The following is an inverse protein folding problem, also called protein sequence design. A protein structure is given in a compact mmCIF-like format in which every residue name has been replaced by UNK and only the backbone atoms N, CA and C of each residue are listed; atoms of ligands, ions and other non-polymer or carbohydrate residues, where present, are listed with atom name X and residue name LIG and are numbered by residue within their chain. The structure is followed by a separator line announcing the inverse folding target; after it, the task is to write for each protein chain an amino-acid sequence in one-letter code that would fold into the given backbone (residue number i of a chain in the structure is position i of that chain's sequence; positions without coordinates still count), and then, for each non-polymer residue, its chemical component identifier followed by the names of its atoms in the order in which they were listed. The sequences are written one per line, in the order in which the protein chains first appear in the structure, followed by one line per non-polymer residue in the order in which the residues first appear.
data_IF_615411697055
#
_entry.id   IF_615411697055
#
_cell.length_a   1.000
_cell.length_b   1.000
_cell.length_c   1.000
_cell.angle_alpha   90.00
_cell.angle_beta   90.00
_cell.angle_gamma   90.00
#
_symmetry.space_group_name_H-M   'P 1'
#
loop_
_entity.id
_entity.type
_entity.pdbx_description
1 polymer ?
#
# COMPACT_ATOMS: atom_id res chain seq x y z
N UNK A 1 21.99 31.90 -13.74
CA UNK A 1 21.10 32.69 -13.32
C UNK A 1 19.87 32.75 -12.39
N UNK A 2 20.30 33.23 -11.26
CA UNK A 2 18.84 33.15 -10.58
C UNK A 2 17.73 33.87 -10.50
N UNK A 3 16.52 32.95 -10.30
CA UNK A 3 15.21 34.33 -10.03
C UNK A 3 14.68 33.30 -9.00
N UNK A 4 14.71 33.24 -7.79
CA UNK A 4 14.06 33.40 -6.67
C UNK A 4 12.98 34.48 -6.74
N UNK A 5 11.54 33.77 -7.11
CA UNK A 5 10.27 34.34 -6.60
C UNK A 5 9.11 33.31 -6.88
N UNK A 6 8.83 32.76 -5.18
CA UNK A 6 7.78 33.24 -4.22
C UNK A 6 7.69 33.35 -3.43
N UNK A 7 8.61 33.82 -1.71
CA UNK A 7 7.80 33.29 -0.70
C UNK A 7 6.77 34.62 -0.85
N UNK A 8 6.30 34.05 0.31
CA UNK A 8 5.18 34.59 1.07
C UNK A 8 3.68 35.41 0.44
N UNK A 9 2.51 34.70 0.29
CA UNK A 9 1.33 35.86 0.60
C UNK A 9 0.47 35.07 1.65
N UNK A 10 0.60 35.77 2.72
CA UNK A 10 -0.75 35.57 4.04
C UNK A 10 -1.99 36.26 3.25
N UNK A 11 -2.55 35.50 3.08
CA UNK A 11 -3.76 35.98 2.52
C UNK A 11 -4.99 36.17 3.82
N UNK A 12 -4.89 37.73 4.30
CA UNK A 12 -5.99 38.13 5.45
C UNK A 12 -7.65 38.09 4.64
N UNK A 13 -8.76 37.66 5.54
CA UNK A 13 -9.69 37.35 5.59
C UNK A 13 -10.47 38.28 4.93
N UNK A 14 -11.45 38.17 4.03
CA UNK A 14 -13.12 38.36 3.37
C UNK A 14 -13.31 39.35 3.52
N UNK A 15 -14.21 39.79 2.57
CA UNK A 15 -14.15 41.36 1.84
C UNK A 15 -15.64 41.03 1.79
N UNK A 16 -16.86 41.06 2.31
CA UNK A 16 -18.09 40.92 1.93
C UNK A 16 -18.83 42.37 1.48
N UNK A 17 -19.05 42.82 0.03
CA UNK A 17 -20.03 43.89 -0.45
C UNK A 17 -21.61 43.43 -0.40
N UNK A 18 -22.06 43.85 -0.19
CA UNK A 18 -24.03 43.52 0.01
C UNK A 18 -24.44 44.16 -1.44
N UNK A 19 -25.07 43.53 -1.75
CA UNK A 19 -26.20 44.14 -2.58
C UNK A 19 -27.60 43.32 -1.92
N UNK A 20 -28.73 43.81 -1.97
CA UNK A 20 -30.01 43.88 -1.46
C UNK A 20 -31.13 42.66 -2.11
N UNK A 21 -31.62 41.63 -2.32
CA UNK A 21 -32.69 41.60 -2.80
C UNK A 21 -33.86 40.65 -1.52
N UNK A 22 -34.99 41.28 -1.14
CA UNK A 22 -36.10 40.72 0.00
C UNK A 22 -36.83 38.91 -0.52
N UNK A 23 -36.48 38.25 0.52
CA UNK A 23 -37.92 37.82 1.13
C UNK A 23 -38.12 37.12 2.11
N UNK A 24 -38.58 37.49 3.30
CA UNK A 24 -39.55 37.29 3.88
C UNK A 24 -39.63 35.08 4.83
N UNK A 25 -39.48 35.90 6.17
CA UNK A 25 -40.60 34.59 6.52
C UNK A 25 -40.07 33.18 7.29
N UNK A 26 -40.19 32.59 8.48
CA UNK A 26 -40.95 33.12 9.58
C UNK A 26 -40.34 32.27 10.74
N UNK A 27 -40.38 32.82 11.73
CA UNK A 27 -40.60 32.07 13.33
C UNK A 27 -39.39 30.79 13.50
N UNK A 28 -39.14 30.84 14.48
CA UNK A 28 -39.94 31.15 15.96
C UNK A 28 -38.95 31.15 17.66
N UNK A 29 -38.85 32.01 18.58
CA UNK A 29 -38.92 32.51 19.84
C UNK A 29 -38.93 31.36 20.62
N UNK A 30 -38.12 31.85 21.34
CA UNK A 30 -38.62 31.93 22.75
C UNK A 30 -37.47 31.81 23.91
N UNK A 31 -37.16 32.57 25.31
CA UNK A 31 -36.52 33.02 26.14
C UNK A 31 -35.77 33.81 26.29
N UNK A 32 -35.39 34.83 26.75
CA UNK A 32 -36.44 35.50 27.55
C UNK A 32 -35.53 36.69 28.56
N UNK A 33 -36.54 37.74 28.13
CA UNK A 33 -36.45 38.60 29.44
C UNK A 33 -35.86 38.95 30.04
N UNK A 34 -35.33 39.89 30.94
CA UNK A 34 -35.78 40.72 31.81
C UNK A 34 -34.48 41.51 32.35
N UNK A 35 -34.40 42.88 32.41
CA UNK A 35 -33.72 44.06 33.35
C UNK A 35 -32.96 44.42 33.26
N UNK A 36 -32.58 45.65 32.55
CA UNK A 36 -31.28 46.82 33.32
C UNK A 36 -30.83 47.85 32.55
N UNK A 37 -31.34 48.87 32.44
CA UNK A 37 -31.30 50.26 31.43
C UNK A 37 -29.82 50.36 32.04
N UNK A 38 -29.28 51.32 30.59
CA UNK A 38 -27.77 52.45 30.79
C UNK A 38 -26.97 52.37 31.82
N UNK A 39 -25.24 52.03 31.20
CA UNK A 39 -24.81 53.03 30.75
C UNK A 39 -23.57 52.70 30.14
N UNK A 40 -22.90 53.33 29.52
CA UNK A 40 -21.74 52.95 28.02
C UNK A 40 -20.07 52.62 28.60
N UNK A 41 -19.73 51.57 28.49
CA UNK A 41 -18.32 51.34 28.24
C UNK A 41 -17.80 51.06 26.92
N UNK A 42 -17.04 51.59 27.03
CA UNK A 42 -15.82 51.12 25.70
C UNK A 42 -15.09 50.10 25.84
N UNK A 43 -15.87 48.84 25.21
CA UNK A 43 -15.36 47.77 24.84
C UNK A 43 -14.73 47.21 23.87
N UNK A 44 -13.60 47.99 23.29
CA UNK A 44 -13.10 47.50 22.32
C UNK A 44 -13.05 46.05 22.04
N UNK A 45 -14.16 45.77 21.47
CA UNK A 45 -14.18 44.06 20.83
C UNK A 45 -12.91 43.52 20.09
N UNK A 46 -11.88 43.23 20.76
CA UNK A 46 -10.95 42.37 19.65
C UNK A 46 -12.00 41.19 19.76
N UNK A 47 -12.04 40.50 19.01
CA UNK A 47 -12.52 39.18 18.71
C UNK A 47 -11.69 38.60 18.19
N UNK A 48 -11.02 37.60 19.54
CA UNK A 48 -9.74 36.73 19.62
C UNK A 48 -10.60 35.39 18.75
N UNK A 49 -10.78 35.01 17.78
CA UNK A 49 -11.01 33.82 17.37
C UNK A 49 -10.61 33.19 18.51
N UNK A 50 -11.09 32.44 19.72
CA UNK A 50 -10.28 31.05 20.69
C UNK A 50 -10.47 30.02 19.82
N UNK A 51 -9.35 29.80 19.00
CA UNK A 51 -9.13 28.60 18.94
C UNK A 51 -8.41 27.74 19.33
N UNK A 52 -9.12 26.48 19.35
CA UNK A 52 -8.52 25.00 19.74
C UNK A 52 -8.31 24.37 19.01
N UNK A 53 -7.23 23.38 19.29
CA UNK A 53 -6.31 22.42 18.27
C UNK A 53 -7.66 21.13 18.59
N UNK A 54 -7.98 20.51 17.46
CA UNK A 54 -8.84 20.32 17.28
C UNK A 54 -8.02 18.15 18.12
N UNK A 55 -7.62 18.30 18.19
CA UNK A 55 -6.55 16.79 18.81
C UNK A 55 -6.24 17.11 20.60
N UNK A 56 -5.77 18.03 20.74
CA UNK A 56 -5.19 18.03 22.34
C UNK A 56 -6.56 19.30 22.83
N UNK A 57 -7.41 19.35 22.76
CA UNK A 57 -8.39 20.84 22.90
C UNK A 57 -7.43 22.04 23.77
N UNK A 58 -5.93 21.92 23.57
CA UNK A 58 -5.13 23.58 24.35
C UNK A 58 -5.61 24.84 23.51
N UNK A 59 -5.49 25.71 24.28
CA UNK A 59 -5.36 26.68 23.60
C UNK A 59 -4.30 27.20 22.42
N UNK A 60 -5.16 27.59 21.19
CA UNK A 60 -3.53 27.70 20.08
C UNK A 60 -3.09 29.46 20.20
N UNK A 61 -1.62 29.17 20.71
CA UNK A 61 -0.79 30.38 20.50
C UNK A 61 0.15 30.96 19.58
N UNK A 62 0.72 30.06 19.02
CA UNK A 62 1.73 30.27 18.08
C UNK A 62 1.89 29.19 16.75
N UNK A 63 2.17 28.61 16.07
CA UNK A 63 2.38 28.23 14.64
C UNK A 63 0.96 27.55 14.34
N UNK A 64 0.12 27.54 13.62
CA UNK A 64 -1.39 26.90 13.01
C UNK A 64 -0.85 26.24 12.13
N UNK A 65 -1.25 24.74 12.47
CA UNK A 65 -1.63 23.92 10.78
C UNK A 65 -2.73 24.05 10.67
N UNK A 66 -3.18 24.80 9.65
CA UNK A 66 -4.56 24.59 9.38
C UNK A 66 -4.76 23.51 7.92
N UNK A 67 -6.33 23.23 8.26
CA UNK A 67 -7.05 22.11 7.08
C UNK A 67 -8.83 22.79 7.17
N UNK A 68 -8.86 22.05 6.64
CA UNK A 68 -10.70 21.80 6.48
C UNK A 68 -11.00 22.24 7.68
N UNK A 69 -11.98 23.12 8.15
CA UNK A 69 -12.51 23.24 9.28
C UNK A 69 -11.64 22.99 10.57
N UNK A 70 -10.72 22.65 10.56
CA UNK A 70 -9.82 21.90 11.73
C UNK A 70 -8.63 22.74 11.16
N UNK A 71 -7.83 23.21 12.62
CA UNK A 71 -6.65 23.96 13.60
C UNK A 71 -5.87 22.86 14.60
N UNK A 72 -4.24 22.81 14.09
CA UNK A 72 -3.52 22.18 15.11
C UNK A 72 -2.32 22.93 15.59
N UNK A 73 -2.43 22.52 16.86
CA UNK A 73 -1.20 23.35 17.71
C UNK A 73 0.12 23.13 17.68
N UNK A 74 0.71 22.29 16.68
CA UNK A 74 2.01 21.77 16.85
C UNK A 74 1.54 20.80 15.05
N UNK A 75 2.69 20.20 14.72
CA UNK A 75 3.08 19.34 13.56
C UNK A 75 2.64 17.82 14.30
N UNK A 76 2.86 17.76 15.63
CA UNK A 76 2.37 16.72 16.15
C UNK A 76 1.11 16.40 16.40
N UNK A 77 0.36 17.43 16.63
CA UNK A 77 -1.10 17.09 16.89
C UNK A 77 -1.87 17.22 15.17
N UNK A 78 -1.09 17.39 14.34
CA UNK A 78 -1.48 17.18 12.90
C UNK A 78 -1.15 16.04 11.90
N UNK A 79 0.01 15.64 12.37
CA UNK A 79 0.30 14.59 12.50
C UNK A 79 -0.17 12.85 12.87
N UNK A 80 -0.66 13.28 14.04
CA UNK A 80 -1.77 12.23 14.71
C UNK A 80 -3.09 12.18 14.23
N UNK A 81 -3.48 13.56 13.88
CA UNK A 81 -5.14 13.47 12.61
C UNK A 81 -4.92 12.88 11.83
N UNK A 82 -3.63 12.94 11.14
CA UNK A 82 -3.08 11.94 9.59
C UNK A 82 -3.12 10.76 10.04
N UNK A 83 -2.74 10.29 11.12
CA UNK A 83 -2.53 8.95 10.78
C UNK A 83 -3.66 7.84 11.53
N UNK A 84 -4.45 8.46 12.48
CA UNK A 84 -6.37 8.39 13.05
C UNK A 84 -6.84 8.45 11.58
N UNK A 85 -6.73 9.13 10.71
CA UNK A 85 -7.75 9.39 9.44
C UNK A 85 -6.92 7.96 8.44
N UNK A 86 -6.06 7.72 8.54
CA UNK A 86 -5.33 6.69 7.81
C UNK A 86 -5.39 4.85 8.47
N UNK A 87 -5.84 5.11 9.31
CA UNK A 87 -6.34 3.95 10.49
C UNK A 87 -7.76 3.99 10.36
N UNK A 88 -8.50 4.57 10.29
CA UNK A 88 -9.84 4.56 10.15
C UNK A 88 -9.67 4.26 8.58
N UNK A 89 -9.83 4.74 7.72
CA UNK A 89 -9.73 4.71 6.40
C UNK A 89 -9.11 3.07 5.72
N UNK A 90 -7.86 2.53 6.55
CA UNK A 90 -7.87 1.02 6.53
C UNK A 90 -9.14 0.34 6.79
N UNK A 91 -9.73 0.65 8.24
CA UNK A 91 -10.86 -0.22 8.85
C UNK A 91 -11.97 -0.33 8.11
N UNK A 92 -12.15 1.11 7.35
CA UNK A 92 -13.53 1.36 5.98
C UNK A 92 -14.51 1.70 7.39
N UNK A 93 -14.96 2.20 8.42
CA UNK A 93 -15.17 3.11 9.09
C UNK A 93 -15.70 4.78 8.98
N UNK A 94 -16.41 5.13 9.90
CA UNK A 94 -16.87 6.31 9.47
C UNK A 94 -15.44 7.43 10.53
N UNK A 95 -15.05 7.80 9.37
CA UNK A 95 -13.71 8.66 10.02
C UNK A 95 -13.90 9.74 11.00
N UNK A 96 -13.55 10.13 11.73
CA UNK A 96 -13.32 11.40 12.88
C UNK A 96 -12.40 12.54 12.35
N UNK A 97 -11.79 11.78 11.04
CA UNK A 97 -11.01 12.61 10.51
C UNK A 97 -10.83 12.02 8.66
N UNK A 98 -11.38 12.62 7.93
CA UNK A 98 -12.14 12.12 6.52
C UNK A 98 -11.08 12.80 6.10
N UNK A 99 -10.28 12.05 4.75
CA UNK A 99 -9.04 12.10 4.17
C UNK A 99 -9.37 13.33 3.16
N UNK A 100 -10.60 14.11 3.42
CA UNK A 100 -11.08 15.43 2.56
C UNK A 100 -10.85 16.55 3.83
N UNK A 101 -10.78 16.42 5.13
CA UNK A 101 -10.15 17.59 5.66
C UNK A 101 -8.79 17.88 5.66
N UNK A 102 -7.93 17.47 5.00
CA UNK A 102 -6.51 17.55 4.81
C UNK A 102 -6.25 17.77 3.06
N UNK A 103 -6.52 18.88 3.18
CA UNK A 103 -6.54 19.59 1.50
C UNK A 103 -4.96 20.34 1.34
N UNK A 104 -4.21 20.73 2.60
CA UNK A 104 -2.76 21.17 1.75
C UNK A 104 -1.92 20.46 0.88
N UNK A 105 -1.34 20.46 0.04
CA UNK A 105 -0.35 19.94 -0.46
C UNK A 105 0.59 19.36 0.40
N UNK A 106 1.11 19.90 1.53
CA UNK A 106 2.09 19.36 2.45
C UNK A 106 1.48 18.40 3.04
N UNK A 107 -0.26 18.15 3.23
CA UNK A 107 -0.84 17.02 3.98
C UNK A 107 -1.04 16.15 3.08
N UNK A 108 -1.39 16.44 1.87
CA UNK A 108 -1.14 15.34 0.70
C UNK A 108 0.00 14.22 0.63
N UNK A 109 1.23 14.87 0.74
CA UNK A 109 2.17 14.31 0.78
C UNK A 109 3.02 14.02 1.90
N UNK A 110 2.60 13.88 2.96
CA UNK A 110 2.78 13.23 4.25
C UNK A 110 1.39 12.00 4.01
N UNK A 111 0.34 12.23 3.83
CA UNK A 111 -0.70 10.77 4.21
C UNK A 111 0.03 9.89 3.19
N UNK A 112 0.74 10.26 1.43
CA UNK A 112 1.26 9.52 0.73
C UNK A 112 2.27 8.95 1.24
N UNK A 113 3.35 9.55 1.69
CA UNK A 113 4.44 8.95 2.09
C UNK A 113 3.97 7.90 3.49
N UNK A 114 3.70 8.38 4.20
CA UNK A 114 2.98 7.29 5.43
C UNK A 114 2.09 6.16 4.59
N UNK A 115 1.37 6.47 3.98
CA UNK A 115 0.80 5.32 3.12
C UNK A 115 2.15 4.56 2.61
N UNK A 116 2.81 4.70 2.04
CA UNK A 116 4.05 4.41 1.16
C UNK A 116 5.16 3.30 2.29
N UNK A 117 4.83 4.06 3.24
CA UNK A 117 5.83 3.39 4.43
C UNK A 117 5.20 2.07 4.99
N UNK A 118 4.00 1.82 5.20
CA UNK A 118 3.29 0.47 5.26
C UNK A 118 3.62 -0.72 4.28
N UNK A 119 3.90 -0.78 3.14
CA UNK A 119 4.23 -1.45 2.46
C UNK A 119 2.52 -2.27 2.20
N UNK A 120 1.70 -1.31 2.33
CA UNK A 120 0.24 -2.17 2.09
C UNK A 120 0.22 -1.76 0.39
N UNK A 121 0.32 -2.86 -0.22
CA UNK A 121 -0.26 -1.99 -1.71
C UNK A 121 -1.93 -1.89 -2.10
N UNK A 122 -2.38 -2.76 -1.05
CA UNK A 122 -3.84 -1.90 -1.31
C UNK A 122 -4.27 -0.89 -0.59
N UNK A 123 -3.79 -0.77 0.49
CA UNK A 123 -3.77 0.96 1.28
C UNK A 123 -2.75 1.63 0.12
N UNK A 124 -2.24 1.68 -0.37
CA UNK A 124 -1.54 2.64 -1.61
C UNK A 124 -2.08 2.92 -2.58
N UNK A 125 -2.91 1.84 -3.00
CA UNK A 125 -3.65 1.61 -4.63
C UNK A 125 -5.29 2.81 -4.33
N UNK A 126 -5.54 2.33 -2.64
CA UNK A 126 -6.87 3.13 -2.79
C UNK A 126 -6.58 4.60 -2.53
N UNK A 127 -5.62 4.96 -1.80
CA UNK A 127 -4.98 6.20 -1.50
C UNK A 127 -4.98 7.03 -2.58
N UNK A 128 -3.89 6.18 -3.48
CA UNK A 128 -3.47 6.91 -4.92
C UNK A 128 -4.81 7.32 -5.32
N UNK A 129 -5.51 6.57 -5.79
CA UNK A 129 -6.99 6.89 -6.35
C UNK A 129 -7.76 7.68 -5.63
N UNK A 130 -8.17 7.79 -4.07
CA UNK A 130 -8.54 9.11 -3.72
C UNK A 130 -8.11 10.52 -4.15
N UNK A 131 -6.21 10.25 -3.91
CA UNK A 131 -5.84 11.53 -4.62
C UNK A 131 -6.15 12.00 -6.09
N UNK A 132 -5.93 11.27 -6.76
CA UNK A 132 -6.37 11.17 -8.38
C UNK A 132 -7.94 12.10 -8.42
N UNK A 133 -8.93 11.53 -7.69
CA UNK A 133 -9.85 12.02 -7.52
C UNK A 133 -10.40 13.40 -6.65
N UNK A 134 -9.72 13.81 -6.41
CA UNK A 134 -9.90 14.93 -5.33
C UNK A 134 -8.95 16.32 -5.47
N UNK A 135 -7.99 15.99 -6.19
CA UNK A 135 -6.84 16.63 -6.86
C UNK A 135 -7.16 17.08 -8.29
N UNK A 136 -6.79 18.10 -8.40
CA UNK A 136 -6.18 18.43 -9.92
C UNK A 136 -5.15 17.37 -10.64
N UNK A 137 -5.68 17.51 -11.92
CA UNK A 137 -4.39 17.03 -12.43
C UNK A 137 -3.00 17.20 -12.53
N UNK A 138 -2.59 18.67 -12.66
CA UNK A 138 -1.23 18.85 -12.42
C UNK A 138 -0.89 18.47 -10.93
N UNK A 139 -1.84 19.15 -9.98
CA UNK A 139 -0.96 18.61 -8.44
C UNK A 139 -1.06 16.76 -8.91
N UNK A 140 -1.39 16.03 -8.99
CA UNK A 140 -1.64 14.79 -8.84
C UNK A 140 -0.38 13.98 -9.10
N UNK A 141 0.02 14.67 -10.84
CA UNK A 141 0.83 14.26 -11.77
C UNK A 141 2.32 14.83 -11.09
N UNK A 142 2.52 15.62 -10.40
CA UNK A 142 3.87 16.31 -9.34
C UNK A 142 3.21 14.99 -8.16
N UNK A 143 2.72 14.94 -7.69
CA UNK A 143 2.48 13.78 -6.27
C UNK A 143 3.36 12.73 -6.94
N UNK A 144 2.88 12.07 -7.85
CA UNK A 144 3.50 11.00 -8.42
C UNK A 144 5.46 11.20 -9.11
N UNK A 145 5.34 12.26 -9.74
CA UNK A 145 6.90 12.12 -10.05
C UNK A 145 7.83 12.06 -8.59
N UNK A 146 7.18 13.08 -7.40
CA UNK A 146 7.98 12.78 -6.30
C UNK A 146 8.09 11.44 -5.47
N UNK A 147 7.24 10.63 -5.67
CA UNK A 147 7.00 9.30 -5.26
C UNK A 147 6.86 8.31 -6.24
N UNK A 148 8.09 7.35 -6.41
CA UNK A 148 7.93 6.77 -6.97
C UNK A 148 6.85 5.11 -6.50
N UNK A 149 7.06 5.10 -5.43
CA UNK A 149 6.37 3.84 -5.14
C UNK A 149 4.97 4.01 -5.41
N UNK A 150 4.42 4.98 -4.79
CA UNK A 150 3.32 5.67 -5.36
C UNK A 150 2.77 5.26 -7.07
N UNK A 151 3.54 6.03 -8.02
CA UNK A 151 3.68 6.13 -8.75
C UNK A 151 3.45 4.20 -9.59
N UNK A 152 4.24 3.69 -9.24
CA UNK A 152 4.33 2.24 -9.74
C UNK A 152 3.23 1.49 -9.36
N UNK A 153 2.79 1.50 -7.95
CA UNK A 153 1.37 1.02 -7.73
C UNK A 153 0.15 1.55 -8.64
N UNK A 154 0.15 2.87 -8.71
CA UNK A 154 -0.83 3.41 -9.59
C UNK A 154 -1.01 3.32 -11.27
N UNK A 155 0.62 2.79 -12.11
CA UNK A 155 0.70 2.46 -13.18
C UNK A 155 -0.04 0.77 -13.08
N UNK A 156 0.28 0.16 -12.02
CA UNK A 156 -0.08 -1.35 -12.18
C UNK A 156 -1.71 -1.29 -11.75
N UNK A 157 -1.96 -1.01 -10.89
CA UNK A 157 -3.64 -0.23 -11.15
C UNK A 157 -4.64 -0.38 -12.73
N UNK A 158 -3.89 1.18 -13.45
CA UNK A 158 -4.22 1.60 -14.36
C UNK A 158 -4.39 0.01 -15.23
N UNK A 159 -3.06 -0.34 -15.71
CA UNK A 159 -2.78 -2.16 -16.00
C UNK A 159 -3.98 -2.95 -15.81
N UNK A 160 -3.92 -3.54 -14.68
CA UNK A 160 -5.16 -4.37 -14.18
C UNK A 160 -6.11 -3.98 -14.23
N UNK A 161 -6.62 -2.64 -15.10
CA UNK A 161 -8.12 -2.58 -14.99
C UNK A 161 -8.19 -2.04 -16.32
N UNK A 162 -7.15 -2.39 -17.20
CA UNK A 162 -7.58 -2.31 -18.85
C UNK A 162 -7.57 -0.69 -19.21
N UNK A 163 -7.42 0.41 -18.17
CA UNK A 163 -7.24 1.76 -18.57
C UNK A 163 -6.09 2.22 -19.34
N UNK A 164 -5.87 1.23 -20.17
CA UNK A 164 -4.50 1.55 -21.22
C UNK A 164 -4.05 3.04 -21.96
N UNK A 165 -5.15 4.06 -22.08
CA UNK A 165 -4.75 5.34 -22.34
C UNK A 165 -4.40 5.77 -21.38
N UNK A 166 -5.04 6.03 -20.29
CA UNK A 166 -3.84 6.95 -18.70
C UNK A 166 -2.64 6.27 -18.83
N UNK A 167 -2.52 4.83 -18.44
CA UNK A 167 -1.46 3.94 -18.39
C UNK A 167 -0.24 4.56 -19.37
N UNK A 168 -0.61 5.05 -20.70
CA UNK A 168 0.46 5.16 -21.87
C UNK A 168 0.69 6.55 -21.56
N UNK A 169 -0.40 7.77 -20.80
CA UNK A 169 -0.39 9.08 -20.29
C UNK A 169 0.94 8.89 -19.29
N UNK A 170 0.30 8.41 -18.49
CA UNK A 170 1.14 8.30 -16.89
C UNK A 170 3.12 8.26 -17.54
N UNK A 171 3.14 6.80 -18.29
CA UNK A 171 4.67 5.86 -18.41
C UNK A 171 4.84 6.70 -19.29
N UNK A 172 4.37 7.99 -19.85
CA UNK A 172 5.57 9.21 -20.69
C UNK A 172 5.60 10.30 -19.52
N UNK A 173 4.74 10.42 -19.15
CA UNK A 173 4.71 11.57 -17.84
C UNK A 173 6.94 11.09 -16.98
N UNK A 174 6.15 10.02 -16.61
CA UNK A 174 7.16 9.76 -15.62
C UNK A 174 8.32 9.37 -16.21
N UNK A 175 8.80 9.63 -17.50
CA UNK A 175 9.88 8.98 -18.21
C UNK A 175 10.12 7.35 -18.80
N UNK A 176 9.33 6.84 -18.26
CA UNK A 176 9.54 5.38 -18.72
C UNK A 176 9.09 4.75 -19.92
N UNK A 177 8.76 5.76 -20.76
CA UNK A 177 8.47 5.92 -22.21
C UNK A 177 8.74 7.49 -22.77
N UNK A 178 9.11 7.34 -24.29
CA UNK A 178 9.30 7.95 -25.40
C UNK A 178 8.32 8.05 -26.43
N UNK A 179 7.62 9.41 -26.86
CA UNK A 179 6.75 9.25 -27.28
C UNK A 179 6.61 8.53 -28.67
N UNK A 180 8.28 8.38 -29.10
CA UNK A 180 8.61 7.68 -30.60
C UNK A 180 8.27 5.90 -30.11
N UNK A 181 8.56 5.50 -29.05
CA UNK A 181 8.50 4.57 -29.03
C UNK A 181 6.89 3.94 -28.54
N UNK A 182 5.83 4.94 -28.07
CA UNK A 182 4.60 4.34 -27.54
C UNK A 182 3.89 3.40 -28.71
N UNK A 183 3.86 3.10 -29.74
CA UNK A 183 3.72 2.19 -30.66
C UNK A 183 4.16 0.86 -30.83
N UNK A 184 5.75 0.58 -30.47
CA UNK A 184 6.14 -0.25 -30.02
C UNK A 184 6.20 -1.18 -28.85
N UNK A 185 5.97 -0.72 -27.33
CA UNK A 185 5.09 -0.65 -26.06
C UNK A 185 3.23 -1.42 -26.66
N UNK A 186 2.84 -0.72 -27.25
CA UNK A 186 1.17 -0.58 -27.52
C UNK A 186 1.17 -1.99 -27.84
N UNK A 187 2.07 -2.33 -28.71
CA UNK A 187 2.10 -3.74 -29.28
C UNK A 187 2.41 -4.64 -28.49
N UNK A 188 3.67 -4.81 -27.76
CA UNK A 188 4.24 -5.66 -26.63
C UNK A 188 2.95 -5.62 -25.84
N UNK A 189 2.37 -4.80 -25.10
CA UNK A 189 1.45 -4.66 -24.48
C UNK A 189 0.12 -5.23 -24.99
N UNK A 190 -0.50 -5.65 -26.08
CA UNK A 190 -1.18 -6.46 -26.72
C UNK A 190 -0.68 -7.77 -26.99
N UNK A 191 0.54 -7.90 -27.35
CA UNK A 191 1.06 -9.44 -27.36
C UNK A 191 0.92 -9.91 -25.94
N UNK A 192 1.22 -9.27 -24.93
CA UNK A 192 1.28 -9.77 -23.50
C UNK A 192 -0.11 -10.24 -23.12
N UNK A 193 -1.38 -9.06 -23.48
CA UNK A 193 -2.68 -9.43 -22.88
C UNK A 193 -2.83 -10.54 -24.05
N UNK A 194 -2.10 -11.51 -25.13
CA UNK A 194 -2.98 -12.14 -25.82
C UNK A 194 -2.13 -13.68 -25.49
N UNK A 195 -1.30 -13.58 -24.42
CA UNK A 195 -0.10 -14.40 -24.20
C UNK A 195 -0.85 -15.78 -24.10
N UNK A 196 0.40 -16.81 -24.64
CA UNK A 196 -0.23 -18.17 -24.59
C UNK A 196 1.01 -18.99 -24.95
N UNK A 197 1.58 -20.31 -24.17
CA UNK A 197 2.43 -21.40 -23.66
C UNK A 197 3.04 -21.11 -25.43
N UNK A 198 2.27 -21.56 -27.11
CA UNK A 198 2.92 -21.15 -27.61
C UNK A 198 3.47 -19.71 -28.28
N UNK A 199 3.53 -18.97 -27.93
CA UNK A 199 3.83 -17.46 -28.27
C UNK A 199 4.71 -16.82 -27.43
N UNK A 200 5.53 -17.46 -26.49
CA UNK A 200 6.42 -17.11 -25.47
C UNK A 200 7.66 -16.68 -25.90
N UNK A 201 8.23 -17.46 -26.46
CA UNK A 201 9.57 -16.97 -27.62
C UNK A 201 9.00 -16.15 -28.16
N UNK A 202 8.46 -15.90 -29.07
CA UNK A 202 8.08 -14.63 -30.05
C UNK A 202 8.17 -13.56 -28.89
N UNK A 203 7.21 -13.59 -27.96
CA UNK A 203 7.33 -12.66 -27.21
C UNK A 203 8.31 -12.02 -26.44
N UNK A 204 9.28 -12.88 -25.87
CA UNK A 204 10.93 -12.84 -25.52
C UNK A 204 11.76 -12.11 -26.16
N UNK A 205 11.65 -12.52 -27.40
CA UNK A 205 12.44 -11.83 -29.00
C UNK A 205 11.78 -10.37 -28.80
N UNK A 206 10.62 -10.34 -29.18
CA UNK A 206 9.78 -8.57 -29.02
C UNK A 206 10.37 -8.00 -27.75
N UNK A 207 10.19 -7.98 -26.56
CA UNK A 207 10.51 -7.88 -25.45
C UNK A 207 12.12 -7.23 -25.45
N UNK A 208 12.87 -8.10 -25.84
CA UNK A 208 14.23 -7.76 -26.15
C UNK A 208 14.85 -7.00 -27.29
N UNK A 209 13.96 -7.09 -28.36
CA UNK A 209 14.08 -6.21 -29.16
C UNK A 209 13.34 -4.83 -28.93
N UNK A 210 12.96 -4.37 -28.33
CA UNK A 210 12.34 -3.21 -27.20
C UNK A 210 13.60 -2.65 -26.57
N UNK A 211 13.49 -3.38 -25.60
CA UNK A 211 14.62 -3.11 -24.75
C UNK A 211 16.26 -2.66 -25.17
N UNK A 212 16.61 -3.53 -26.18
CA UNK A 212 17.54 -3.15 -26.76
C UNK A 212 18.07 -1.82 -27.34
N UNK A 213 16.59 -1.54 -28.58
CA UNK A 213 16.43 -0.58 -29.15
C UNK A 213 16.44 0.86 -28.54
N UNK A 214 15.75 0.59 -26.99
CA UNK A 214 15.42 2.00 -26.11
C UNK A 214 16.74 2.00 -25.21
N UNK A 215 17.80 1.60 -24.84
CA UNK A 215 18.76 1.49 -24.11
C UNK A 215 19.83 2.21 -25.34
N UNK A 216 19.70 1.52 -26.26
CA UNK A 216 20.68 2.16 -27.83
C UNK A 216 20.17 3.80 -27.76
N UNK A 217 19.22 4.03 -27.39
CA UNK A 217 18.37 5.56 -27.13
C UNK A 217 18.57 6.47 -26.27
N UNK A 218 18.56 5.52 -24.81
CA UNK A 218 19.21 6.42 -23.92
C UNK A 218 19.66 5.85 -22.84
N UNK A 219 21.29 5.52 -22.29
CA UNK A 219 21.48 4.95 -21.67
C UNK A 219 21.08 5.05 -19.65
N UNK A 220 20.59 6.45 -19.79
CA UNK A 220 19.18 6.44 -18.46
C UNK A 220 18.50 5.50 -18.14
N UNK A 221 18.30 4.63 -19.34
CA UNK A 221 16.47 3.70 -19.14
C UNK A 221 17.50 2.29 -19.37
N UNK A 222 18.77 2.20 -18.88
CA UNK A 222 19.70 0.81 -18.59
C UNK A 222 18.56 -0.13 -17.67
N UNK A 223 17.81 0.18 -16.82
CA UNK A 223 16.94 -0.33 -16.15
C UNK A 223 15.96 -1.07 -16.62
N UNK A 224 15.25 -0.14 -17.82
CA UNK A 224 14.05 -1.14 -18.39
C UNK A 224 15.10 -2.56 -19.43
N UNK A 225 16.07 -2.51 -19.68
CA UNK A 225 16.99 -4.00 -20.09
C UNK A 225 17.03 -4.66 -19.11
N UNK A 226 17.51 -4.52 -17.94
CA UNK A 226 17.47 -5.00 -16.68
C UNK A 226 15.89 -6.16 -16.47
N UNK A 227 14.91 -4.65 -16.55
CA UNK A 227 13.64 -5.72 -16.23
C UNK A 227 12.64 -6.52 -17.11
N UNK A 228 13.15 -6.07 -18.44
CA UNK A 228 12.66 -6.89 -20.07
C UNK A 228 13.59 -8.31 -19.58
N UNK A 229 14.99 -8.43 -19.35
CA UNK A 229 15.76 -9.66 -19.19
C UNK A 229 15.02 -10.70 -17.81
N UNK A 230 14.67 -9.71 -17.18
CA UNK A 230 14.25 -10.69 -16.10
C UNK A 230 12.81 -11.09 -15.94
N UNK A 231 11.56 -10.05 -16.90
CA UNK A 231 10.47 -11.03 -17.61
C UNK A 231 10.62 -11.99 -18.39
N UNK A 232 11.93 -11.65 -19.36
CA UNK A 232 11.72 -12.79 -20.02
C UNK A 232 12.35 -14.29 -19.47
N UNK A 233 13.30 -13.86 -18.18
CA UNK A 233 13.67 -15.38 -18.09
C UNK A 233 12.73 -15.93 -16.87
N UNK A 234 12.09 -14.97 -16.52
CA UNK A 234 10.58 -15.49 -15.31
C UNK A 234 9.35 -15.81 -16.74
N UNK A 235 9.31 -15.37 -17.55
CA UNK A 235 8.23 -16.12 -18.88
C UNK A 235 8.67 -17.34 -18.95
N UNK A 236 9.71 -17.63 -19.68
CA UNK A 236 10.49 -19.24 -19.80
C UNK A 236 10.07 -20.23 -18.50
N UNK A 237 10.27 -19.34 -17.53
CA UNK A 237 9.92 -20.43 -16.36
C UNK A 237 8.89 -21.05 -16.24
N UNK A 238 7.95 -19.46 -16.05
CA UNK A 238 6.65 -19.54 -16.11
C UNK A 238 5.92 -21.04 -17.20
N UNK A 239 6.53 -20.65 -18.47
CA UNK A 239 5.51 -21.54 -19.51
C UNK A 239 6.34 -22.69 -19.19
N UNK A 240 7.63 -22.87 -19.27
CA UNK A 240 8.22 -24.48 -18.65
C UNK A 240 6.78 -25.15 -17.32
N UNK A 241 5.95 -24.58 -16.79
CA UNK A 241 5.43 -25.00 -15.53
C UNK A 241 4.06 -24.90 -16.13
N UNK A 242 3.66 -24.63 -16.82
CA UNK A 242 2.59 -23.84 -17.63
C UNK A 242 1.30 -24.98 -17.50
N UNK A 243 2.04 -26.37 -18.32
CA UNK A 243 1.27 -27.33 -17.95
C UNK A 243 1.27 -27.75 -16.93
N UNK A 244 1.77 -27.79 -16.19
CA UNK A 244 1.71 -28.39 -14.40
C UNK A 244 0.78 -27.68 -13.69
N UNK A 245 1.09 -26.48 -14.15
CA UNK A 245 -0.14 -25.95 -13.06
C UNK A 245 -1.52 -25.52 -13.30
N UNK A 246 -1.57 -26.02 -14.69
CA UNK A 246 -3.06 -26.05 -15.52
C UNK A 246 -3.56 -27.36 -15.04
N UNK A 247 -3.03 -27.90 -14.82
CA UNK A 247 -3.57 -29.31 -14.14
C UNK A 247 -3.51 -29.23 -12.21
N UNK A 248 -2.85 -29.23 -12.10
CA UNK A 248 -2.65 -28.93 -10.41
C UNK A 248 -4.09 -27.75 -10.00
N UNK A 249 -4.25 -26.65 -10.50
CA UNK A 249 -5.54 -25.92 -10.54
C UNK A 249 -6.81 -26.60 -10.98
N UNK A 250 -6.55 -27.12 -12.02
CA UNK A 250 -7.81 -28.37 -12.12
C UNK A 250 -8.61 -29.06 -11.03
N UNK A 251 -7.59 -29.79 -10.21
CA UNK A 251 -7.32 -30.38 -9.39
C UNK A 251 -7.76 -29.90 -8.24
N UNK A 252 -7.23 -28.83 -7.55
CA UNK A 252 -7.84 -27.73 -6.60
C UNK A 252 -9.08 -27.73 -6.65
N UNK A 253 -9.77 -27.11 -7.96
CA UNK A 253 -11.29 -26.58 -8.33
C UNK A 253 -12.63 -27.80 -8.25
N UNK A 254 -11.48 -29.02 -8.47
CA UNK A 254 -12.35 -30.45 -8.31
C UNK A 254 -13.12 -30.45 -6.38
N UNK A 255 -11.91 -30.45 -5.87
CA UNK A 255 -12.24 -30.49 -4.47
C UNK A 255 -12.88 -29.59 -3.59
N UNK A 256 -14.18 -29.58 -3.10
CA UNK A 256 -14.74 -28.94 -2.59
C UNK A 256 -14.72 -27.93 -1.09
N UNK A 257 -13.52 -28.43 -0.44
CA UNK A 257 -12.77 -27.73 0.33
C UNK A 257 -11.52 -27.07 0.06
N UNK A 258 -10.69 -27.56 -1.24
CA UNK A 258 -9.85 -26.69 -1.91
C UNK A 258 -10.19 -25.40 -2.83
N UNK A 259 -11.82 -25.44 -3.17
CA UNK A 259 -12.87 -24.16 -3.65
C UNK A 259 -12.60 -22.70 -3.54
N UNK A 260 -12.41 -22.20 -2.20
CA UNK A 260 -12.13 -21.00 -1.55
C UNK A 260 -10.77 -20.53 -1.75
N UNK A 261 -9.74 -21.50 -1.79
CA UNK A 261 -8.68 -20.77 -2.27
C UNK A 261 -8.00 -20.96 -3.38
N UNK A 262 -8.61 -21.87 -4.80
CA UNK A 262 -8.61 -21.98 -5.69
C UNK A 262 -9.10 -20.45 -6.82
N UNK A 263 -10.13 -19.81 -6.29
CA UNK A 263 -10.58 -18.59 -6.14
C UNK A 263 -9.16 -17.41 -6.36
N UNK A 264 -8.72 -17.45 -5.55
CA UNK A 264 -8.15 -17.06 -5.15
C UNK A 264 -6.79 -16.64 -6.14
N UNK A 265 -6.44 -17.62 -6.70
CA UNK A 265 -5.46 -18.19 -7.46
C UNK A 265 -5.70 -17.81 -8.57
N UNK A 266 -4.48 -17.50 -9.62
CA UNK A 266 -4.63 -17.13 -11.49
C UNK A 266 -4.26 -18.89 -11.88
N UNK A 267 -5.66 -18.87 -13.03
CA UNK A 267 -5.70 -20.15 -13.71
C UNK A 267 -4.64 -20.22 -14.74
N UNK A 268 -3.77 -18.70 -14.94
CA UNK A 268 -2.23 -19.37 -15.24
C UNK A 268 -1.02 -19.13 -14.39
N UNK A 269 -0.23 -19.63 -14.58
CA UNK A 269 0.96 -19.09 -14.06
C UNK A 269 1.53 -18.38 -14.89
N UNK A 270 1.38 -17.97 -16.87
CA UNK A 270 2.05 -16.78 -17.16
C UNK A 270 1.69 -15.85 -16.75
N UNK A 271 2.63 -14.84 -16.81
CA UNK A 271 2.58 -13.17 -16.63
C UNK A 271 2.17 -12.67 -14.97
N UNK A 272 2.25 -13.84 -14.18
CA UNK A 272 2.43 -13.86 -12.68
C UNK A 272 3.47 -13.50 -12.01
N UNK A 273 3.74 -12.10 -11.02
CA UNK A 273 4.16 -11.78 -10.83
C UNK A 273 5.48 -12.63 -9.76
N UNK A 274 6.64 -12.14 -9.76
CA UNK A 274 7.66 -13.21 -9.56
C UNK A 274 7.12 -14.08 -8.25
N UNK A 275 6.39 -13.67 -6.92
CA UNK A 275 5.88 -13.68 -5.74
C UNK A 275 4.58 -15.18 -5.98
N UNK A 276 3.75 -14.76 -6.17
CA UNK A 276 2.37 -15.78 -7.34
C UNK A 276 3.40 -16.92 -7.70
N UNK A 277 4.63 -16.79 -9.05
CA UNK A 277 5.33 -17.79 -9.33
C UNK A 277 5.81 -18.49 -8.30
N UNK A 278 6.44 -17.54 -7.28
CA UNK A 278 7.22 -18.91 -6.41
C UNK A 278 6.12 -19.06 -5.41
N UNK A 279 4.76 -18.54 -5.13
CA UNK A 279 3.95 -19.51 -4.52
C UNK A 279 3.33 -20.58 -4.77
N UNK A 280 3.21 -20.83 -6.72
CA UNK A 280 2.67 -21.70 -7.78
C UNK A 280 3.30 -22.74 -7.28
N UNK A 281 4.71 -22.29 -7.50
CA UNK A 281 5.92 -23.69 -7.76
C UNK A 281 6.45 -24.27 -6.30
N UNK A 282 5.83 -23.54 -4.98
CA UNK A 282 6.06 -24.14 -3.57
C UNK A 282 4.76 -25.25 -3.70
N UNK A 283 3.70 -24.68 -3.84
CA UNK A 283 2.35 -25.24 -4.08
C UNK A 283 2.10 -26.78 -5.02
N UNK A 284 2.70 -26.61 -6.22
CA UNK A 284 3.07 -27.60 -6.98
C UNK A 284 4.05 -28.63 -6.14
N UNK A 285 5.50 -28.20 -6.24
CA UNK A 285 6.42 -29.30 -5.03
C UNK A 285 5.92 -29.95 -3.67
N UNK A 286 4.87 -28.98 -3.30
CA UNK A 286 4.29 -29.50 -1.39
C UNK A 286 5.93 -29.60 -0.68
N UNK A 287 7.05 -28.59 -1.10
CA UNK A 287 8.04 -28.72 -0.49
C UNK A 287 8.80 -27.27 -1.28
N UNK A 288 9.55 -26.54 -0.03
CA UNK A 288 10.58 -25.24 -0.33
C UNK A 288 12.09 -25.86 0.44
N UNK A 289 12.00 -27.36 0.54
CA UNK A 289 13.61 -28.08 0.91
C UNK A 289 14.32 -27.32 -0.06
N UNK A 290 16.14 -27.67 0.02
CA UNK A 290 17.12 -27.23 -0.87
C UNK A 290 16.88 -28.01 -2.10
N UNK A 291 17.16 -27.20 -3.04
CA UNK A 291 16.78 -27.43 -4.69
C UNK A 291 15.07 -27.49 -5.29
N UNK A 292 14.39 -27.40 -4.40
CA UNK A 292 13.37 -27.06 -4.64
C UNK A 292 12.49 -26.07 -5.72
N UNK A 293 12.14 -26.09 -6.72
CA UNK A 293 12.16 -24.77 -7.73
C UNK A 293 11.82 -23.99 -7.35
N UNK A 294 10.64 -23.21 -6.03
CA UNK A 294 10.42 -22.44 -5.98
C UNK A 294 12.22 -21.51 -5.16
N UNK A 295 12.89 -22.66 -4.04
CA UNK A 295 14.61 -22.26 -3.89
C UNK A 295 15.70 -21.84 -5.08
N UNK A 296 15.09 -22.57 -5.78
CA UNK A 296 16.15 -22.10 -7.50
C UNK A 296 16.00 -21.08 -8.01
N UNK A 297 14.70 -20.54 -8.18
CA UNK A 297 13.79 -19.51 -8.86
C UNK A 297 14.59 -18.72 -7.98
N UNK A 298 14.12 -18.34 -6.66
CA UNK A 298 14.37 -17.29 -5.37
C UNK A 298 16.05 -17.02 -4.93
N UNK A 299 16.94 -18.14 -5.35
CA UNK A 299 18.31 -17.60 -5.72
C UNK A 299 18.78 -17.45 -6.69
N UNK A 300 17.52 -17.39 -8.36
CA UNK A 300 18.04 -16.84 -9.33
C UNK A 300 17.99 -15.34 -9.40
N UNK A 301 16.93 -14.75 -9.07
CA UNK A 301 16.23 -13.31 -9.35
C UNK A 301 16.62 -13.03 -8.10
N UNK A 302 17.63 -13.76 -6.61
CA UNK A 302 18.22 -12.64 -5.97
C UNK A 302 18.00 -12.28 -4.70
N UNK A 303 16.65 -12.91 -4.42
CA UNK A 303 15.72 -12.40 -3.28
C UNK A 303 16.25 -12.93 -2.08
N UNK A 304 16.44 -11.80 -1.29
CA UNK A 304 16.96 -11.98 0.33
C UNK A 304 16.14 -12.94 0.85
N UNK A 305 16.74 -13.99 1.79
CA UNK A 305 16.38 -14.70 2.35
C UNK A 305 15.20 -14.44 3.21
N UNK A 306 14.59 -13.24 3.99
CA UNK A 306 13.84 -12.95 4.65
C UNK A 306 12.76 -12.26 3.57
N UNK A 307 12.94 -11.89 2.44
CA UNK A 307 11.58 -11.93 1.44
C UNK A 307 11.36 -12.96 1.04
N UNK A 308 12.60 -14.45 0.96
CA UNK A 308 11.69 -15.25 0.45
C UNK A 308 11.14 -15.70 1.21
N UNK A 309 10.68 -15.71 2.59
CA UNK A 309 10.46 -16.59 3.87
C UNK A 309 8.63 -15.80 3.90
N UNK A 310 8.94 -14.48 3.68
CA UNK A 310 7.26 -13.55 3.64
C UNK A 310 7.02 -14.33 2.48
N UNK A 311 7.21 -14.45 1.58
CA UNK A 311 6.94 -14.71 0.29
C UNK A 311 6.25 -16.38 0.40
N UNK A 312 6.51 -16.81 1.26
CA UNK A 312 6.25 -18.60 1.17
C UNK A 312 4.90 -18.98 2.14
N UNK A 313 4.80 -17.66 3.39
CA UNK A 313 4.28 -17.63 4.72
C UNK A 313 2.77 -18.34 4.08
N UNK A 314 1.85 -17.38 3.31
CA UNK A 314 0.40 -17.93 2.28
C UNK A 314 0.17 -18.91 1.43
N UNK A 315 1.43 -19.23 0.92
CA UNK A 315 1.49 -20.64 -0.21
C UNK A 315 1.40 -22.07 0.82
N UNK A 316 2.71 -21.65 1.84
CA UNK A 316 2.46 -23.08 2.85
C UNK A 316 1.28 -23.13 3.76
N UNK A 317 1.15 -21.70 4.41
CA UNK A 317 -0.43 -22.01 5.09
C UNK A 317 -1.61 -22.25 4.42
N UNK A 318 -1.66 -21.72 3.31
CA UNK A 318 -2.94 -22.54 2.45
C UNK A 318 -2.82 -24.25 2.13
N UNK A 319 -1.79 -24.76 1.39
CA UNK A 319 -1.66 -25.68 1.43
C UNK A 319 -1.85 -26.56 2.72
N UNK A 320 -1.51 -26.16 4.14
CA UNK A 320 -1.33 -26.63 5.24
C UNK A 320 0.35 -27.47 5.69
N UNK A 321 1.40 -27.34 4.65
CA UNK A 321 2.57 -27.66 5.16
C UNK A 321 3.26 -26.66 6.21
N UNK A 322 3.26 -27.44 7.17
CA UNK A 322 3.40 -26.90 8.85
C UNK A 322 4.66 -27.22 8.86
N UNK A 323 5.05 -28.48 7.89
CA UNK A 323 6.54 -28.56 8.54
C UNK A 323 7.19 -27.96 7.92
N UNK A 324 6.76 -27.68 6.64
CA UNK A 324 7.80 -27.06 5.77
C UNK A 324 7.97 -25.23 5.69
N UNK A 325 6.44 -25.24 6.54
CA UNK A 325 6.61 -23.87 7.32
C UNK A 325 7.73 -23.37 8.31
N UNK A 326 8.04 -24.92 9.44
CA UNK A 326 8.71 -24.62 10.77
C UNK A 326 10.23 -24.80 9.98
N UNK A 327 10.35 -25.32 8.90
CA UNK A 327 11.98 -25.74 8.18
C UNK A 327 12.47 -23.72 8.13
N UNK A 328 11.62 -23.30 7.39
CA UNK A 328 12.18 -22.34 6.92
C UNK A 328 12.15 -21.01 7.71
N UNK A 329 11.25 -20.83 8.78
CA UNK A 329 10.99 -19.77 9.75
C UNK A 329 11.79 -20.27 10.94
N UNK A 330 12.15 -21.11 11.50
CA UNK A 330 13.00 -21.68 12.36
C UNK A 330 14.70 -21.65 11.66
N UNK A 331 15.81 -21.31 12.66
CA UNK A 331 16.88 -21.66 12.47
C UNK A 331 17.63 -22.00 13.89
N UNK A 332 18.81 -22.62 13.68
CA UNK A 332 19.78 -22.81 15.40
C UNK A 332 20.17 -21.55 15.76
N UNK A 333 20.12 -20.84 16.27
CA UNK A 333 20.78 -19.72 16.89
C UNK A 333 22.26 -20.14 16.94
N UNK A 334 23.26 -18.99 16.52
CA UNK A 334 24.28 -19.40 16.22
C UNK A 334 25.01 -19.49 17.95
N UNK A 335 25.64 -20.73 18.19
CA UNK A 335 26.44 -21.06 19.36
C UNK A 335 25.18 -21.99 20.96
N UNK A 336 23.65 -21.86 20.62
CA UNK A 336 22.88 -22.61 21.25
C UNK A 336 22.42 -23.89 20.52
N UNK A 337 21.54 -24.16 21.57
CA UNK A 337 20.77 -25.29 20.90
C UNK A 337 19.17 -25.08 20.63
N UNK A 338 19.02 -23.89 21.21
CA UNK A 338 17.85 -22.90 21.05
C UNK A 338 17.14 -22.69 19.38
N UNK A 339 16.33 -22.23 19.01
CA UNK A 339 15.53 -22.35 17.91
C UNK A 339 15.19 -21.07 18.05
N UNK A 340 15.13 -20.15 16.99
CA UNK A 340 14.73 -18.54 16.59
C UNK A 340 13.84 -19.17 15.45
N UNK A 341 13.10 -17.53 15.40
CA UNK A 341 12.00 -17.24 14.59
C UNK A 341 13.35 -16.48 13.78
N UNK A 342 13.43 -16.87 12.50
CA UNK A 342 14.37 -15.60 11.62
C UNK A 342 13.67 -14.71 10.50
N UNK A 343 12.60 -14.09 11.35
CA UNK A 343 12.00 -13.09 11.14
C UNK A 343 10.80 -12.08 12.08
N UNK A 344 10.62 -10.91 12.15
CA UNK A 344 9.80 -10.28 13.49
C UNK A 344 8.82 -10.78 14.06
N UNK A 345 9.16 -11.65 14.93
CA UNK A 345 8.21 -12.86 15.27
C UNK A 345 6.75 -12.07 15.53
N UNK A 346 6.67 -11.45 16.58
CA UNK A 346 5.43 -10.47 16.61
C UNK A 346 4.58 -10.07 15.06
N UNK A 347 5.11 -10.04 14.02
CA UNK A 347 4.40 -9.40 12.63
C UNK A 347 4.10 -11.08 12.03
N UNK A 348 5.26 -11.77 12.02
CA UNK A 348 4.72 -12.92 12.32
C UNK A 348 3.68 -14.38 12.72
N UNK A 349 3.76 -13.56 13.78
CA UNK A 349 2.49 -14.28 14.50
C UNK A 349 0.72 -13.41 14.18
N UNK A 350 1.07 -12.34 14.22
CA UNK A 350 0.50 -11.77 13.68
C UNK A 350 -0.47 -11.93 11.98
N UNK A 351 0.33 -11.79 11.55
CA UNK A 351 0.01 -12.34 9.84
C UNK A 351 -0.27 -13.68 9.93
N UNK A 352 0.20 -15.13 10.39
CA UNK A 352 -0.77 -16.49 11.08
C UNK A 352 -2.01 -15.63 11.60
N UNK A 353 -2.28 -15.21 12.71
CA UNK A 353 -3.56 -15.03 12.56
C UNK A 353 -4.51 -14.11 11.65
N UNK A 354 -4.17 -13.82 11.38
CA UNK A 354 -4.86 -12.98 9.72
C UNK A 354 -4.85 -13.65 8.75
N UNK A 355 -4.59 -15.27 8.55
CA UNK A 355 -4.89 -15.83 7.63
C UNK A 355 -5.50 -17.26 8.37
N UNK A 356 -6.31 -17.01 9.28
CA UNK A 356 -6.34 -17.85 10.22
C UNK A 356 -6.22 -19.06 10.02
N UNK A 357 -4.74 -19.26 10.71
CA UNK A 357 -3.89 -20.15 11.20
C UNK A 357 -4.78 -20.95 12.44
N UNK A 358 -4.51 -22.13 12.48
CA UNK A 358 -5.40 -22.61 13.56
C UNK A 358 -4.48 -22.41 15.30
N UNK A 359 -4.79 -22.42 15.99
CA UNK A 359 -4.18 -21.44 16.86
C UNK A 359 -3.14 -22.04 17.95
N UNK A 360 -3.50 -23.85 17.72
CA UNK A 360 -2.53 -24.36 18.00
C UNK A 360 -1.16 -24.60 17.56
N UNK A 361 -0.98 -24.30 16.62
CA UNK A 361 0.21 -23.84 15.31
C UNK A 361 0.67 -22.42 15.70
N UNK A 362 -0.22 -21.32 16.09
CA UNK A 362 -0.01 -20.15 16.46
C UNK A 362 1.13 -19.71 17.94
N UNK A 363 0.42 -21.09 19.13
CA UNK A 363 1.09 -21.23 20.18
C UNK A 363 2.22 -21.51 19.73
N UNK A 364 2.85 -22.77 18.91
CA UNK A 364 3.88 -23.44 18.71
C UNK A 364 5.02 -22.55 18.53
N UNK A 365 4.81 -21.28 18.18
CA UNK A 365 5.85 -19.94 17.76
C UNK A 365 5.46 -18.95 18.91
N UNK A 366 4.88 -18.83 19.93
CA UNK A 366 4.50 -17.80 21.07
C UNK A 366 5.93 -18.48 21.95
N UNK A 367 6.60 -18.82 22.04
CA UNK A 367 7.83 -19.79 22.88
C UNK A 367 9.21 -18.81 22.39
N UNK A 368 9.37 -18.43 21.06
CA UNK A 368 9.96 -17.69 20.47
C UNK A 368 9.80 -16.34 20.64
N UNK A 369 8.66 -15.83 21.15
CA UNK A 369 8.91 -14.40 21.60
C UNK A 369 9.80 -14.23 23.05
N UNK A 370 10.92 -13.15 23.01
CA UNK A 370 12.22 -13.01 23.90
C UNK A 370 11.43 -11.81 25.08
N UNK A 371 10.42 -11.04 24.80
CA UNK A 371 9.99 -9.94 25.37
C UNK A 371 9.12 -10.29 25.99
N UNK A 372 8.59 -10.28 27.02
CA UNK A 372 7.55 -10.65 28.32
C UNK A 372 5.99 -9.63 27.54
N UNK A 373 6.50 -8.33 27.44
CA UNK A 373 5.52 -7.50 27.18
C UNK A 373 5.20 -7.54 26.01
N UNK A 374 5.71 -7.23 25.17
CA UNK A 374 5.37 -7.88 23.73
C UNK A 374 4.76 -9.31 23.32
N UNK A 375 4.93 -10.02 24.53
CA UNK A 375 3.87 -11.52 24.68
C UNK A 375 2.87 -11.25 24.91
N UNK A 376 2.58 -10.42 26.01
CA UNK A 376 1.34 -10.07 26.81
C UNK A 376 0.48 -9.44 25.79
N UNK A 377 1.27 -8.62 24.86
CA UNK A 377 0.17 -7.70 24.04
C UNK A 377 0.13 -8.33 22.77
N UNK A 378 0.49 -9.17 22.24
CA UNK A 378 0.08 -10.34 21.06
C UNK A 378 -0.96 -10.79 21.73
N UNK A 379 -0.84 -11.60 23.03
CA UNK A 379 -1.40 -12.47 23.44
C UNK A 379 -3.16 -12.16 23.72
N UNK A 380 -3.06 -10.61 24.28
CA UNK A 380 -4.10 -10.30 24.54
C UNK A 380 -4.83 -9.96 22.89
N UNK A 381 -3.82 -9.21 22.27
CA UNK A 381 -4.57 -9.21 20.92
C UNK A 381 -4.87 -10.43 19.77
N UNK A 382 -4.63 -11.78 20.17
CA UNK A 382 -4.80 -12.79 19.81
C UNK A 382 -6.16 -13.43 20.76
N UNK A 383 -6.65 -12.96 22.05
CA UNK A 383 -7.32 -13.29 22.46
C UNK A 383 -6.83 -14.74 22.68
N UNK A 384 -5.78 -15.29 23.20
CA UNK A 384 -5.29 -16.21 24.22
C UNK A 384 -4.77 -16.57 24.82
N UNK A 385 -5.08 -15.79 26.45
CA UNK A 385 -4.61 -15.48 27.55
C UNK A 385 -4.10 -17.04 28.38
N UNK A 386 -5.48 -17.76 27.75
CA UNK A 386 -5.31 -19.43 28.51
C UNK A 386 -3.52 -20.14 28.31
N UNK A 387 -3.34 -19.59 26.77
CA UNK A 387 -2.16 -20.18 26.12
C UNK A 387 -0.72 -19.98 26.85
N UNK A 388 -0.60 -18.19 27.30
CA UNK A 388 0.76 -17.86 27.97
C UNK A 388 0.66 -18.26 28.64
N UNK A 389 -0.26 -18.74 29.82
CA UNK A 389 -0.18 -18.98 31.47
C UNK A 389 1.00 -21.01 31.03
N UNK A 390 0.67 -21.26 29.87
CA UNK A 390 1.53 -22.59 29.53
C UNK A 390 2.65 -22.08 29.01
N UNK A 391 3.23 -21.46 28.77
CA UNK A 391 4.50 -20.80 27.79
C UNK A 391 5.63 -20.24 28.93
N UNK A 392 5.01 -19.72 30.10
CA UNK A 392 5.91 -19.09 31.23
C UNK A 392 6.09 -19.96 31.84
#
# INVERSE_FOLDING_TARGET
MSDDIWEESAVKGFQFDLEEADNTSTYSDILGDSFGETLCDESITVDFNILFCAICHNLIGNEIYYEKDAAFCSEACWLKAITIALDDFVVGGMSTWPLSTFVSQSSKSVILNLTTSTCDGNLITKIVNELRNSLSESTFENILLKNSVAAFHFLNFLRNTGQLVDLKRYMKLLGFIKESEISSYSQLMQKLMNLSSGHVDEINKYLMQIAESEVASNLAVKNIVEISSELAVILDYQNSYEREWSSYYSELLTYTNARKTATTLPESLLMQPLCETLGALARMDQSVKTNSRAETLGKKFKISDEQFRWLLIEPLVQSKNWDDLEFIMLKKKSLSRRMEVTIPTDRFILHLNSLDVPKNIIESYLKYISDDEELIQIVIRLNMVDEAVKVS
#
